data_IF_836240819293
#
_entry.id   IF_836240819293
#
_cell.length_a   1.000
_cell.length_b   1.000
_cell.length_c   1.000
_cell.angle_alpha   90.00
_cell.angle_beta   90.00
_cell.angle_gamma   90.00
#
_symmetry.space_group_name_H-M   'P 1'
#
loop_
_entity.id
_entity.type
_entity.pdbx_description
1 polymer ?
#
# COMPACT_ATOMS: atom_id res chain seq x y z
N UNK A 1 -33.54 -6.74 -8.46
CA UNK A 1 -32.91 -7.77 -6.99
C UNK A 1 -31.19 -7.52 -7.20
N UNK A 2 -30.76 -8.64 -8.22
CA UNK A 2 -29.53 -8.86 -8.30
C UNK A 2 -28.21 -7.56 -7.89
N UNK A 3 -28.60 -6.20 -8.56
CA UNK A 3 -27.77 -4.76 -8.80
C UNK A 3 -28.04 -4.79 -6.87
N UNK A 4 -28.75 -4.85 -6.05
CA UNK A 4 -28.72 -4.26 -4.56
C UNK A 4 -27.92 -5.28 -3.94
N UNK A 5 -28.03 -7.00 -4.57
CA UNK A 5 -26.85 -7.87 -3.53
C UNK A 5 -25.25 -7.39 -4.06
N UNK A 6 -24.91 -6.76 -5.32
CA UNK A 6 -24.02 -6.54 -6.14
C UNK A 6 -23.44 -4.93 -5.18
N UNK A 7 -24.25 -4.23 -5.26
CA UNK A 7 -24.15 -2.81 -4.10
C UNK A 7 -23.75 -3.02 -3.00
N UNK A 8 -24.31 -4.20 -2.24
CA UNK A 8 -24.19 -4.55 -1.01
C UNK A 8 -22.65 -4.92 -0.78
N UNK A 9 -22.44 -6.13 -1.77
CA UNK A 9 -21.34 -6.24 -1.50
C UNK A 9 -19.55 -5.26 -1.71
N UNK A 10 -19.80 -4.36 -2.62
CA UNK A 10 -18.86 -3.64 -2.93
C UNK A 10 -19.16 -2.48 -1.95
N UNK A 11 -20.48 -1.84 -1.04
CA UNK A 11 -20.41 -1.05 -0.18
C UNK A 11 -19.41 -1.57 1.32
N UNK A 12 -19.87 -2.92 1.35
CA UNK A 12 -19.57 -3.77 2.73
C UNK A 12 -18.09 -3.68 2.21
N UNK A 13 -17.90 -3.73 1.87
CA UNK A 13 -16.11 -4.41 1.26
C UNK A 13 -15.29 -3.22 1.62
N UNK A 14 -15.99 -1.91 0.71
CA UNK A 14 -14.98 -0.68 0.78
C UNK A 14 -15.11 -0.25 2.22
N UNK A 15 -16.32 -0.50 3.49
CA UNK A 15 -16.13 -0.29 4.73
C UNK A 15 -15.63 -1.09 5.42
N UNK A 16 -15.34 -2.42 4.97
CA UNK A 16 -14.70 -3.42 6.27
C UNK A 16 -13.30 -3.08 5.70
N UNK A 17 -12.61 -3.02 4.66
CA UNK A 17 -11.64 -2.33 4.24
C UNK A 17 -11.24 -0.88 4.61
N UNK A 18 -11.66 -0.21 5.11
CA UNK A 18 -11.41 0.89 5.68
C UNK A 18 -11.98 1.11 7.08
N UNK A 19 -12.40 0.33 7.49
CA UNK A 19 -12.18 -0.11 8.93
C UNK A 19 -11.36 -1.05 9.67
N UNK A 20 -10.39 -1.72 8.32
CA UNK A 20 -9.02 -2.64 8.93
C UNK A 20 -7.89 -1.45 8.63
N UNK A 21 -8.12 -0.84 7.50
CA UNK A 21 -6.77 -0.10 6.87
C UNK A 21 -7.03 1.48 7.90
N UNK A 22 -6.50 1.74 8.91
CA UNK A 22 -6.03 2.96 9.67
C UNK A 22 -5.24 3.63 9.11
N UNK A 23 -4.56 3.54 7.78
CA UNK A 23 -3.36 4.15 6.93
C UNK A 23 -3.63 4.82 5.87
N UNK A 24 -2.94 5.84 5.76
CA UNK A 24 -2.64 6.93 4.85
C UNK A 24 -2.73 6.32 3.09
N UNK A 25 -3.37 7.24 2.00
CA UNK A 25 -3.00 6.68 1.18
C UNK A 25 -1.73 7.01 -0.03
N UNK A 26 -0.93 8.00 0.98
CA UNK A 26 0.24 8.60 0.89
C UNK A 26 1.82 7.79 0.86
N UNK A 27 1.47 6.82 1.49
CA UNK A 27 2.59 5.67 1.84
C UNK A 27 3.40 5.35 0.75
N UNK A 28 2.97 4.91 -0.91
CA UNK A 28 3.87 4.80 -1.74
C UNK A 28 4.18 6.07 -2.65
N UNK A 29 3.77 7.15 -2.80
CA UNK A 29 4.25 8.55 -2.63
C UNK A 29 5.66 9.08 -1.51
N UNK A 30 5.67 8.73 -0.35
CA UNK A 30 6.41 8.70 0.31
C UNK A 30 7.93 7.75 0.17
N UNK A 31 7.63 6.67 -0.14
CA UNK A 31 8.53 5.69 -0.74
C UNK A 31 9.45 5.95 -1.52
N UNK A 32 8.50 6.37 -2.48
CA UNK A 32 9.14 7.00 -4.55
C UNK A 32 10.29 8.51 -3.77
N UNK A 33 9.61 9.14 -2.82
CA UNK A 33 9.96 10.53 -2.77
C UNK A 33 11.64 9.96 -1.97
N UNK A 34 11.86 9.28 -1.10
CA UNK A 34 12.99 8.60 -0.56
C UNK A 34 13.69 7.82 -1.70
N UNK A 35 13.25 7.36 -2.01
CA UNK A 35 13.61 6.37 -3.48
C UNK A 35 14.82 7.06 -4.16
N UNK A 36 14.23 8.49 -4.63
CA UNK A 36 14.77 9.74 -5.46
C UNK A 36 15.97 10.20 -4.58
N UNK A 37 15.61 10.42 -3.55
CA UNK A 37 16.53 11.01 -2.03
C UNK A 37 17.90 10.32 -2.53
N UNK A 38 17.48 8.80 -2.00
CA UNK A 38 18.83 7.77 -2.13
C UNK A 38 19.58 7.62 -3.49
N UNK A 39 19.23 7.98 -4.56
CA UNK A 39 19.48 8.07 -5.65
C UNK A 39 20.45 9.31 -6.09
N UNK A 40 19.96 10.45 -5.58
CA UNK A 40 20.59 11.54 -6.12
C UNK A 40 22.00 11.53 -4.67
N UNK A 41 21.05 11.02 -3.73
CA UNK A 41 22.76 11.33 -2.70
C UNK A 41 23.67 10.02 -3.02
N UNK A 42 23.50 8.91 -3.78
CA UNK A 42 24.11 7.99 -4.34
C UNK A 42 25.03 8.32 -4.94
N UNK A 43 24.66 8.87 -6.52
CA UNK A 43 25.42 9.93 -7.58
C UNK A 43 26.61 10.77 -6.74
N UNK A 44 26.20 11.75 -6.14
CA UNK A 44 26.18 12.74 -5.65
C UNK A 44 27.55 12.56 -4.26
N UNK A 45 27.61 10.96 -3.97
CA UNK A 45 28.43 10.68 -3.37
C UNK A 45 28.38 11.41 -2.33
N UNK A 46 27.28 11.29 -1.42
CA UNK A 46 26.56 12.54 -0.07
C UNK A 46 25.61 11.51 1.21
N UNK A 47 25.92 11.96 1.80
CA UNK A 47 24.97 11.28 3.20
C UNK A 47 23.13 12.05 3.15
N UNK A 48 22.51 11.13 3.70
CA UNK A 48 21.05 11.55 3.67
C UNK A 48 21.23 11.96 5.39
N UNK A 49 20.42 12.34 5.72
CA UNK A 49 20.36 12.88 7.04
C UNK A 49 19.11 12.05 7.31
N UNK A 50 18.82 10.85 8.06
CA UNK A 50 17.46 10.20 8.75
C UNK A 50 16.93 11.21 9.65
N UNK A 51 15.88 11.57 9.44
CA UNK A 51 15.29 12.19 10.69
C UNK A 51 15.02 11.35 12.11
N UNK A 52 14.45 10.24 11.83
CA UNK A 52 14.06 9.17 12.84
C UNK A 52 15.26 8.59 13.65
N UNK A 53 16.39 8.58 13.08
CA UNK A 53 17.88 8.12 14.00
C UNK A 53 18.70 9.75 14.07
N UNK A 54 18.36 11.11 13.49
CA UNK A 54 18.88 12.20 13.96
C UNK A 54 20.53 11.97 13.76
N UNK A 55 20.90 11.34 12.20
CA UNK A 55 22.31 10.80 11.67
C UNK A 55 22.30 11.05 10.68
N UNK A 56 23.19 10.92 9.96
CA UNK A 56 23.96 11.19 8.83
C UNK A 56 24.11 9.95 8.17
N UNK A 57 23.32 8.98 7.38
CA UNK A 57 23.57 7.47 6.87
C UNK A 57 24.09 8.07 5.24
N UNK A 58 24.46 6.17 4.54
CA UNK A 58 24.95 6.08 3.30
C UNK A 58 23.60 6.00 2.79
N UNK A 59 23.00 6.23 1.42
CA UNK A 59 22.25 5.70 0.59
C UNK A 59 22.45 4.11 0.90
N UNK A 60 21.29 3.84 0.95
CA UNK A 60 20.42 2.34 1.07
C UNK A 60 20.40 1.85 -0.12
N UNK A 61 21.57 1.23 -0.66
CA UNK A 61 21.03 0.00 -1.43
C UNK A 61 20.03 -0.84 -1.74
N UNK A 62 19.99 -1.48 -0.41
CA UNK A 62 18.62 -1.99 0.18
C UNK A 62 16.96 -1.77 -0.43
N UNK A 63 17.42 -0.28 0.21
CA UNK A 63 16.04 0.53 0.05
C UNK A 63 15.82 0.60 -1.50
N UNK A 64 16.32 0.84 -2.09
CA UNK A 64 17.09 1.38 -4.33
C UNK A 64 16.84 -0.08 -4.34
N UNK A 65 17.05 -1.04 -4.22
CA UNK A 65 16.44 -2.44 -5.13
C UNK A 65 15.17 -2.94 -4.58
N UNK A 66 15.00 -2.49 -3.55
CA UNK A 66 13.27 -3.18 -3.16
C UNK A 66 12.43 -2.28 -4.26
N UNK A 67 12.33 -1.25 -4.05
CA UNK A 67 11.70 -0.13 -4.98
C UNK A 67 12.04 -0.35 -5.72
N UNK A 68 13.09 -0.83 -6.51
CA UNK A 68 13.12 -0.74 -7.93
C UNK A 68 12.36 -2.29 -8.51
N UNK A 69 12.54 -3.63 -7.61
CA UNK A 69 11.71 -4.49 -7.83
C UNK A 69 10.21 -4.25 -8.23
N UNK A 70 9.82 -3.43 -6.98
CA UNK A 70 8.40 -3.14 -7.23
C UNK A 70 8.13 -2.65 -8.58
N UNK A 71 9.37 -1.68 -9.05
CA UNK A 71 8.79 -1.40 -10.23
C UNK A 71 9.26 -2.24 -11.67
N UNK A 72 9.54 -3.50 -11.27
CA UNK A 72 9.97 -4.31 -11.95
C UNK A 72 10.89 -3.57 -12.85
N UNK A 73 12.02 -2.57 -12.79
CA UNK A 73 12.91 -2.65 -13.37
C UNK A 73 14.22 -3.32 -14.45
N UNK A 74 14.15 -3.51 -15.66
CA UNK A 74 14.74 -4.69 -16.67
C UNK A 74 16.29 -3.60 -16.87
N UNK A 75 16.87 -4.81 -17.05
CA UNK A 75 18.24 -4.64 -17.04
C UNK A 75 19.22 -4.05 -15.82
N UNK A 76 20.52 -3.86 -15.96
CA UNK A 76 21.25 -3.13 -14.82
C UNK A 76 20.47 -2.43 -14.10
N UNK A 77 20.71 -1.98 -13.09
CA UNK A 77 20.18 -0.76 -11.92
C UNK A 77 20.49 0.29 -11.48
N UNK A 78 22.20 0.39 -12.08
CA UNK A 78 22.76 1.74 -11.95
C UNK A 78 22.68 2.23 -13.50
N UNK A 79 21.82 1.75 -14.47
CA UNK A 79 22.03 2.34 -15.76
C UNK A 79 20.31 3.19 -15.43
N UNK A 80 19.68 2.53 -15.20
CA UNK A 80 18.08 2.89 -14.75
C UNK A 80 18.31 4.03 -14.09
N UNK A 81 19.15 3.95 -12.48
CA UNK A 81 19.45 5.36 -11.71
C UNK A 81 19.97 6.46 -12.32
N UNK A 82 21.43 6.15 -13.18
CA UNK A 82 21.48 7.40 -13.96
C UNK A 82 20.37 8.26 -15.09
N UNK A 83 19.76 6.85 -15.55
CA UNK A 83 18.59 7.47 -16.23
C UNK A 83 17.40 8.58 -15.89
N UNK A 84 17.19 8.05 -14.37
CA UNK A 84 16.22 9.34 -13.37
C UNK A 84 17.15 10.03 -13.31
N UNK A 85 18.11 10.52 -12.92
CA UNK A 85 18.65 11.71 -12.90
C UNK A 85 18.68 12.50 -13.74
N UNK A 86 19.06 11.68 -15.19
CA UNK A 86 19.23 12.50 -16.32
C UNK A 86 17.48 13.17 -16.75
N UNK A 87 16.51 12.40 -16.40
CA UNK A 87 15.33 12.74 -16.58
C UNK A 87 15.11 14.23 -15.62
N UNK A 88 15.74 13.95 -14.46
CA UNK A 88 15.15 15.02 -13.67
C UNK A 88 16.12 16.18 -14.07
N UNK A 89 17.75 16.47 -14.65
CA UNK A 89 17.97 17.24 -14.85
C UNK A 89 17.47 17.65 -16.44
N UNK A 90 17.15 17.25 -17.24
CA UNK A 90 16.50 17.26 -18.94
C UNK A 90 15.00 18.41 -18.11
N UNK A 91 14.24 18.02 -16.95
CA UNK A 91 13.21 18.38 -16.75
C UNK A 91 13.86 20.30 -16.39
N UNK A 92 14.84 20.09 -15.04
CA UNK A 92 15.30 21.36 -14.70
C UNK A 92 16.05 22.59 -15.84
N UNK A 93 16.44 21.67 -16.82
CA UNK A 93 17.06 23.06 -18.03
C UNK A 93 15.81 22.82 -18.97
N UNK A 94 14.58 22.31 -19.07
CA UNK A 94 13.24 22.82 -19.81
C UNK A 94 12.53 23.97 -18.50
N UNK A 95 12.64 23.57 -17.48
CA UNK A 95 12.19 24.32 -16.45
C UNK A 95 12.48 24.76 -15.52
N UNK A 96 13.38 26.01 -15.67
CA UNK A 96 14.62 26.75 -14.86
C UNK A 96 14.16 27.18 -13.50
N UNK A 97 13.29 28.04 -13.70
CA UNK A 97 12.23 28.26 -12.16
C UNK A 97 11.12 27.79 -11.54
N UNK A 98 10.72 26.44 -12.48
CA UNK A 98 10.02 25.35 -11.56
C UNK A 98 10.77 24.75 -10.58
N UNK A 99 10.23 24.81 -9.62
CA UNK A 99 10.83 23.22 -8.51
C UNK A 99 10.12 22.27 -9.17
N UNK A 100 11.27 21.48 -8.91
CA UNK A 100 11.49 20.02 -9.33
C UNK A 100 10.24 19.17 -8.56
N UNK A 101 9.03 19.15 -8.98
CA UNK A 101 7.86 17.56 -8.86
C UNK A 101 7.85 16.74 -9.45
N UNK A 102 8.37 15.57 -8.29
CA UNK A 102 9.05 14.57 -8.89
C UNK A 102 7.59 13.56 -9.01
N UNK A 103 6.41 13.24 -8.58
CA UNK A 103 5.68 13.11 -8.62
C UNK A 103 4.98 13.11 -10.11
N UNK A 104 4.92 14.30 -10.45
CA UNK A 104 4.31 15.08 -12.12
C UNK A 104 5.52 13.96 -12.88
N UNK A 105 6.83 14.46 -12.68
CA UNK A 105 8.16 13.68 -13.93
C UNK A 105 7.68 12.08 -14.01
N UNK A 106 7.55 11.57 -12.63
CA UNK A 106 7.51 9.95 -12.47
C UNK A 106 6.13 9.19 -12.36
N UNK A 107 5.09 10.12 -12.77
CA UNK A 107 3.63 9.59 -12.73
C UNK A 107 3.89 8.08 -13.00
N UNK A 108 4.37 7.25 -13.97
CA UNK A 108 4.03 5.94 -14.41
C UNK A 108 4.76 4.74 -13.26
N UNK A 109 5.54 5.34 -12.66
CA UNK A 109 6.50 4.93 -11.09
C UNK A 109 5.78 4.68 -10.13
N UNK A 110 5.40 5.99 -9.72
CA UNK A 110 3.83 6.04 -9.21
C UNK A 110 2.91 5.21 -9.42
N UNK A 111 2.06 5.20 -10.62
CA UNK A 111 1.02 4.36 -10.78
C UNK A 111 1.29 2.72 -10.39
N UNK A 112 2.44 2.20 -11.02
CA UNK A 112 2.68 1.24 -11.31
C UNK A 112 2.87 0.81 -8.83
N UNK A 113 3.70 1.69 -8.42
CA UNK A 113 3.99 1.47 -7.02
C UNK A 113 2.19 1.38 -6.26
N UNK A 114 1.98 2.13 -6.99
CA UNK A 114 0.34 2.22 -6.20
C UNK A 114 -0.32 1.05 -6.29
N UNK A 115 -0.67 0.63 -7.88
CA UNK A 115 -0.98 -0.70 -7.68
C UNK A 115 -0.37 -2.03 -7.02
N UNK A 116 0.50 -2.09 -6.74
CA UNK A 116 1.29 -3.09 -6.52
C UNK A 116 0.98 -2.79 -4.70
N UNK A 117 1.16 -1.04 -4.12
CA UNK A 117 0.51 -1.66 -2.70
C UNK A 117 -0.83 -1.68 -2.26
N UNK A 118 -1.70 -1.50 -3.78
CA UNK A 118 -3.04 -2.21 -3.59
C UNK A 118 -3.24 -3.21 -3.47
N UNK A 119 -2.32 -4.04 -4.58
CA UNK A 119 -2.34 -5.81 -4.55
C UNK A 119 -2.12 -6.20 -3.71
N UNK A 120 -1.30 -6.20 -2.54
CA UNK A 120 -0.66 -5.99 -1.50
C UNK A 120 -2.09 -6.31 -0.42
N UNK A 121 -2.45 -4.70 -0.16
CA UNK A 121 -3.51 -4.33 0.44
C UNK A 121 -4.75 -5.17 0.68
N UNK A 122 -4.82 -5.50 -0.83
CA UNK A 122 -5.94 -6.49 -0.94
C UNK A 122 -5.87 -7.47 -0.62
N UNK A 123 -4.59 -8.48 -0.34
CA UNK A 123 -4.35 -9.84 0.05
C UNK A 123 -4.44 -9.50 1.51
N UNK A 124 -3.89 -8.37 2.15
CA UNK A 124 -4.12 -8.50 3.58
C UNK A 124 -5.15 -8.49 3.74
N UNK A 125 -6.57 -7.90 3.05
CA UNK A 125 -7.83 -7.48 3.13
C UNK A 125 -8.59 -8.73 3.33
N UNK A 126 -7.92 -9.76 2.30
CA UNK A 126 -8.34 -10.63 2.18
C UNK A 126 -7.96 -11.99 2.83
N UNK A 127 -6.80 -12.21 4.00
CA UNK A 127 -6.52 -12.96 4.81
C UNK A 127 -6.80 -12.05 5.97
N UNK A 128 -7.09 -11.24 6.64
CA UNK A 128 -8.10 -10.55 7.85
C UNK A 128 -9.51 -11.00 7.79
N UNK A 129 -9.61 -10.72 6.45
CA UNK A 129 -11.41 -11.64 6.47
C UNK A 129 -11.43 -12.68 6.82
N UNK A 130 -10.35 -13.70 6.15
CA UNK A 130 -10.59 -15.49 6.72
C UNK A 130 -10.10 -15.16 8.33
N UNK A 131 -9.32 -14.58 8.55
CA UNK A 131 -9.32 -14.57 10.55
C UNK A 131 -10.37 -13.89 10.69
N UNK A 132 -11.12 -13.42 10.52
CA UNK A 132 -12.37 -12.99 10.95
C UNK A 132 -13.36 -13.01 11.24
N UNK A 133 -13.68 -14.27 10.14
CA UNK A 133 -14.58 -15.62 9.83
C UNK A 133 -14.65 -16.99 10.95
N UNK A 134 -12.73 -17.44 10.79
CA UNK A 134 -12.04 -17.76 11.56
C UNK A 134 -12.70 -17.66 13.03
N UNK A 135 -12.10 -16.32 13.49
CA UNK A 135 -13.01 -16.37 14.82
C UNK A 135 -13.89 -16.74 15.53
N UNK A 136 -14.61 -15.64 14.41
CA UNK A 136 -16.54 -16.35 14.23
C UNK A 136 -16.64 -17.84 14.94
N UNK A 137 -15.82 -19.11 14.47
CA UNK A 137 -16.28 -19.89 14.14
C UNK A 137 -16.00 -20.61 15.61
N UNK A 138 -14.88 -19.96 16.52
CA UNK A 138 -14.05 -20.19 17.46
C UNK A 138 -12.38 -20.92 16.75
N UNK A 139 -12.15 -20.92 15.69
CA UNK A 139 -11.23 -21.24 15.54
C UNK A 139 -9.94 -20.66 15.81
N UNK A 140 -8.98 -20.10 16.95
CA UNK A 140 -8.67 -18.95 17.34
C UNK A 140 -6.91 -19.39 17.29
N UNK A 141 -6.57 -21.05 17.43
CA UNK A 141 -5.66 -21.46 17.74
C UNK A 141 -4.32 -21.40 16.42
N UNK A 142 -4.54 -21.04 14.90
CA UNK A 142 -4.24 -21.25 13.89
C UNK A 142 -3.32 -20.17 13.32
N UNK A 143 -4.07 -19.16 14.28
CA UNK A 143 -3.33 -17.59 13.82
C UNK A 143 -2.61 -16.94 14.84
N UNK A 144 -1.66 -15.83 14.52
CA UNK A 144 -0.81 -15.09 15.34
C UNK A 144 -1.32 -13.88 16.18
N UNK A 145 -0.87 -13.70 17.10
CA UNK A 145 -1.88 -12.68 17.98
C UNK A 145 -1.55 -11.54 17.35
N UNK A 146 -0.83 -10.73 16.58
CA UNK A 146 -1.09 -9.79 15.37
C UNK A 146 -1.96 -9.98 14.51
N UNK A 147 -2.56 -10.78 13.66
CA UNK A 147 -3.47 -11.40 13.14
C UNK A 147 -5.11 -11.50 13.81
N UNK A 148 -4.86 -11.77 14.92
CA UNK A 148 -6.52 -11.84 16.17
C UNK A 148 -6.41 -10.48 17.01
N UNK A 149 -5.50 -9.88 16.30
CA UNK A 149 -5.67 -8.54 17.25
C UNK A 149 -6.30 -7.54 15.94
N UNK A 150 -5.46 -7.65 14.97
CA UNK A 150 -5.78 -6.55 13.30
C UNK A 150 -7.79 -7.34 13.33
N UNK A 151 -7.84 -8.26 13.15
CA UNK A 151 -9.26 -8.89 12.74
C UNK A 151 -10.02 -8.39 14.14
N UNK A 152 -9.98 -8.61 15.25
CA UNK A 152 -10.85 -8.53 16.30
C UNK A 152 -10.76 -6.83 16.36
N UNK A 153 -10.21 -5.43 15.99
CA UNK A 153 -9.52 -4.19 15.66
C UNK A 153 -10.78 -4.40 14.56
N UNK A 154 -10.73 -5.18 13.61
CA UNK A 154 -11.58 -4.55 12.51
C UNK A 154 -13.15 -4.66 12.78
N UNK A 155 -12.97 -5.85 13.89
CA UNK A 155 -14.61 -5.80 14.29
C UNK A 155 -15.39 -4.73 14.77
N UNK A 156 -14.21 -4.21 15.56
CA UNK A 156 -14.64 -3.09 16.82
C UNK A 156 -15.05 -1.80 15.75
N UNK A 157 -14.01 -1.60 14.71
CA UNK A 157 -13.94 -0.50 13.95
C UNK A 157 -15.63 -0.08 13.30
N UNK A 158 -15.47 -1.49 12.26
CA UNK A 158 -17.15 -1.65 11.58
C UNK A 158 -18.31 -1.24 12.72
N UNK A 159 -18.40 -1.94 13.87
CA UNK A 159 -18.94 -1.07 14.93
C UNK A 159 -19.13 -0.10 15.07
N UNK A 160 -18.25 0.48 15.44
CA UNK A 160 -17.89 2.05 16.14
C UNK A 160 -18.25 2.87 15.04
N UNK A 161 -17.75 2.81 13.60
CA UNK A 161 -17.61 3.63 12.48
C UNK A 161 -19.21 3.38 11.45
N UNK A 162 -19.40 2.19 11.35
CA UNK A 162 -20.64 2.10 10.52
C UNK A 162 -21.68 1.00 10.80
N UNK A 163 -21.95 0.68 12.40
CA UNK A 163 -22.46 0.10 13.10
C UNK A 163 -23.10 -1.69 12.88
N UNK A 164 -22.29 -1.80 12.40
CA UNK A 164 -21.98 -3.23 11.83
C UNK A 164 -21.85 -3.95 13.16
N UNK A 165 -22.88 -4.62 14.12
CA UNK A 165 -22.48 -5.40 15.17
C UNK A 165 -21.54 -6.78 14.83
N UNK A 166 -20.40 -7.59 15.66
CA UNK A 166 -19.73 -8.61 15.38
C UNK A 166 -20.24 -9.12 14.63
N UNK A 167 -21.94 -10.38 14.83
CA UNK A 167 -22.35 -11.07 13.85
C UNK A 167 -22.71 -10.27 12.82
N UNK A 168 -23.48 -8.98 12.66
CA UNK A 168 -23.76 -8.68 11.31
C UNK A 168 -22.63 -8.21 10.54
N UNK A 169 -21.87 -8.05 10.83
CA UNK A 169 -20.34 -7.94 10.27
C UNK A 169 -19.86 -9.66 9.84
N UNK A 170 -19.73 -10.52 10.52
CA UNK A 170 -19.62 -11.90 10.12
C UNK A 170 -20.95 -12.68 8.95
N UNK A 171 -21.59 -12.07 9.12
CA UNK A 171 -23.02 -12.65 8.30
C UNK A 171 -22.56 -11.42 6.47
N UNK A 172 -22.48 -10.39 7.06
CA UNK A 172 -22.09 -9.66 5.57
C UNK A 172 -20.16 -9.85 4.96
N UNK A 173 -19.74 -10.59 5.55
CA UNK A 173 -18.39 -10.60 5.93
C UNK A 173 -18.67 -12.20 4.60
N UNK A 174 -19.52 -13.49 5.16
CA UNK A 174 -19.58 -14.44 4.64
C UNK A 174 -20.66 -13.99 3.16
N UNK A 175 -21.16 -13.24 3.23
CA UNK A 175 -22.10 -12.64 1.70
C UNK A 175 -20.66 -12.21 1.27
N UNK A 176 -20.31 -11.53 1.05
CA UNK A 176 -19.01 -10.82 0.64
C UNK A 176 -18.62 -12.10 -0.11
N UNK A 177 -17.84 -12.91 0.29
CA UNK A 177 -16.40 -13.60 0.12
C UNK A 177 -17.66 -14.95 -1.01
N UNK A 178 -18.93 -14.94 -0.63
CA UNK A 178 -19.74 -15.93 -1.22
C UNK A 178 -20.00 -15.53 -2.82
N UNK A 179 -20.30 -13.93 -2.71
CA UNK A 179 -20.90 -13.29 -3.47
C UNK A 179 -19.75 -13.10 -5.33
N UNK A 180 -18.38 -13.52 -4.13
CA UNK A 180 -17.06 -13.23 -5.30
C UNK A 180 -16.77 -14.71 -5.94
N UNK A 181 -17.33 -15.58 -5.45
CA UNK A 181 -16.90 -17.20 -5.86
C UNK A 181 -18.04 -17.44 -6.76
N UNK A 182 -19.41 -17.04 -6.72
CA UNK A 182 -20.22 -16.78 -7.78
C UNK A 182 -20.07 -16.01 -9.64
N UNK A 183 -19.44 -16.41 -9.93
CA UNK A 183 -19.75 -15.50 -11.78
C UNK A 183 -20.88 -15.27 -12.25
N UNK A 184 -21.31 -13.78 -12.24
CA UNK A 184 -22.38 -13.70 -13.02
C UNK A 184 -22.73 -14.27 -14.04
#
# INVERSE_FOLDING_TARGET
>A
MQSCRRDFAEIFEKEATTAMTLVDENQYEALFSRYIEHIVAQVKREKIFNKNTSSYEQPSEALMKDVETILNIPGPADKHREAIIGRIAATKIERPTESINVSKIFHEYLDTMKSHYYEERKHLVDDNFRVMLALENGESLNFTEEERNLANSTYEQLETRFGYTRAAAAESLRFLLTSRVQPT
#
